data_IF_351835575844
#
_entry.id   IF_351835575844
#
_cell.length_a   1.000
_cell.length_b   1.000
_cell.length_c   1.000
_cell.angle_alpha   90.00
_cell.angle_beta   90.00
_cell.angle_gamma   90.00
#
_symmetry.space_group_name_H-M   'P 1'
#
loop_
_entity.id
_entity.type
_entity.pdbx_description
1 polymer ?
#
# COMPACT_ATOMS: atom_id res chain seq x y z
N UNK A 1 -6.07 15.93 -2.36
CA UNK A 1 -6.69 15.90 -1.03
C UNK A 1 -5.19 16.15 0.31
N UNK A 2 -5.60 17.39 1.05
CA UNK A 2 -4.20 17.29 2.30
C UNK A 2 -4.99 16.13 3.07
N UNK A 3 -3.58 15.41 3.62
CA UNK A 3 -3.96 14.39 4.81
C UNK A 3 -2.86 14.91 6.11
N UNK A 4 -3.45 14.92 6.99
CA UNK A 4 -2.77 15.67 8.59
C UNK A 4 -1.29 14.52 8.60
N UNK A 5 -0.36 15.02 8.58
CA UNK A 5 0.89 13.83 8.85
C UNK A 5 0.83 13.16 10.45
N UNK A 6 -0.21 13.69 11.38
CA UNK A 6 -0.12 13.17 12.58
C UNK A 6 -2.03 12.85 13.01
N UNK A 7 -2.21 12.40 12.94
CA UNK A 7 -3.76 11.58 13.42
C UNK A 7 -4.14 11.03 14.86
N UNK A 8 -4.99 11.76 15.64
CA UNK A 8 -5.21 10.83 17.24
C UNK A 8 -6.53 10.17 16.90
N UNK A 9 -5.59 8.29 17.14
CA UNK A 9 -6.72 7.21 16.27
C UNK A 9 -6.93 6.40 17.81
N UNK A 10 -7.47 5.69 17.04
CA UNK A 10 -7.78 4.39 18.35
C UNK A 10 -6.93 3.17 18.13
N UNK A 11 -5.94 2.81 19.05
CA UNK A 11 -5.05 1.86 18.83
C UNK A 11 -5.22 0.69 19.78
N UNK A 12 -5.59 -0.64 18.78
CA UNK A 12 -6.12 -2.07 19.39
C UNK A 12 -4.56 -2.26 20.23
N UNK A 13 -3.91 -1.99 20.01
CA UNK A 13 -2.82 -3.14 21.05
C UNK A 13 -2.23 -1.94 22.57
N UNK A 14 -2.45 -0.63 22.30
CA UNK A 14 -2.57 0.07 23.68
C UNK A 14 -4.31 0.26 24.22
N UNK A 15 -4.89 0.05 23.37
CA UNK A 15 -6.81 -0.23 23.69
C UNK A 15 -6.96 1.14 24.09
N UNK A 16 -6.03 2.45 23.63
CA UNK A 16 -6.01 3.88 23.64
C UNK A 16 -6.39 4.49 22.57
N UNK A 17 -7.13 6.08 22.56
CA UNK A 17 -6.45 7.32 21.77
C UNK A 17 -5.49 7.08 21.93
N UNK A 18 -4.10 7.20 20.60
CA UNK A 18 -3.23 7.51 20.60
C UNK A 18 -2.46 8.41 19.49
N UNK A 19 -1.62 9.42 19.31
CA UNK A 19 -1.18 10.20 18.31
C UNK A 19 -0.46 8.89 17.40
N UNK A 20 -0.61 9.00 16.30
CA UNK A 20 -0.39 7.91 15.38
C UNK A 20 0.23 8.81 14.11
N UNK A 21 1.75 8.38 13.31
CA UNK A 21 2.41 9.36 12.20
C UNK A 21 1.89 8.79 10.73
N UNK A 22 1.59 9.62 10.03
CA UNK A 22 1.02 9.22 8.66
C UNK A 22 2.14 8.93 8.03
N UNK A 23 2.53 8.09 7.05
CA UNK A 23 2.86 7.75 5.78
C UNK A 23 1.65 6.88 4.72
N UNK A 24 2.30 7.48 3.54
CA UNK A 24 1.61 7.39 2.03
C UNK A 24 1.90 5.63 2.07
N UNK A 25 1.05 4.48 1.74
CA UNK A 25 1.76 3.03 1.55
C UNK A 25 1.98 3.21 -0.38
N UNK A 26 3.19 2.29 -0.22
CA UNK A 26 3.69 2.26 -1.49
C UNK A 26 4.14 0.92 -1.46
N UNK A 27 4.05 0.00 -2.42
CA UNK A 27 4.13 -1.69 -2.87
C UNK A 27 5.51 -1.30 -3.20
N UNK A 28 6.15 -2.43 -2.38
CA UNK A 28 7.72 -3.55 -2.54
C UNK A 28 7.69 -4.15 -3.41
N UNK A 29 8.97 -3.87 -3.68
CA UNK A 29 9.66 -4.90 -4.79
C UNK A 29 9.10 -6.52 -4.40
N UNK A 30 8.39 -6.83 -5.72
CA UNK A 30 7.90 -8.11 -5.78
C UNK A 30 9.40 -9.41 -5.14
N UNK A 31 8.38 -10.36 -4.63
CA UNK A 31 9.72 -11.54 -4.16
C UNK A 31 10.08 -12.62 -5.52
N UNK A 32 11.03 -13.18 -5.42
CA UNK A 32 11.34 -13.80 -6.38
C UNK A 32 11.29 -15.97 -6.25
N UNK A 33 11.23 -15.65 -4.92
CA UNK A 33 10.96 -17.10 -4.37
C UNK A 33 9.39 -17.51 -4.41
N UNK A 34 8.61 -16.08 -4.25
CA UNK A 34 7.35 -16.41 -4.06
C UNK A 34 6.59 -17.66 -5.27
N UNK A 35 5.94 -18.76 -4.78
CA UNK A 35 5.75 -19.80 -5.19
C UNK A 35 5.21 -19.52 -6.89
N UNK A 36 4.25 -18.70 -6.77
CA UNK A 36 3.65 -17.91 -7.96
C UNK A 36 4.72 -17.76 -9.18
N UNK A 37 5.71 -16.97 -8.53
CA UNK A 37 7.02 -16.62 -9.51
C UNK A 37 7.88 -17.62 -10.19
N UNK A 38 8.30 -18.66 -8.91
CA UNK A 38 8.67 -19.54 -9.48
C UNK A 38 8.01 -20.84 -10.60
N UNK A 39 6.71 -20.76 -9.78
CA UNK A 39 6.37 -21.28 -11.14
C UNK A 39 5.79 -20.57 -12.88
N UNK A 40 6.03 -19.13 -12.23
CA UNK A 40 5.50 -18.27 -13.89
C UNK A 40 7.10 -18.49 -14.35
N UNK A 41 8.02 -18.46 -14.24
CA UNK A 41 9.90 -18.59 -14.45
C UNK A 41 10.09 -20.02 -14.67
N UNK A 42 9.93 -21.16 -14.36
CA UNK A 42 9.45 -22.77 -14.82
C UNK A 42 8.81 -22.15 -15.97
N UNK A 43 7.53 -22.18 -15.61
CA UNK A 43 6.58 -21.61 -17.60
C UNK A 43 7.19 -21.05 -18.30
N UNK A 44 8.30 -20.14 -17.64
CA UNK A 44 8.74 -19.40 -19.21
C UNK A 44 9.75 -20.08 -19.77
N UNK A 45 10.53 -20.67 -19.15
CA UNK A 45 12.05 -21.77 -19.59
C UNK A 45 11.38 -22.12 -21.23
N UNK A 46 11.83 -21.75 -22.03
CA UNK A 46 11.91 -22.53 -23.19
C UNK A 46 11.89 -21.22 -24.27
N UNK A 47 10.96 -21.94 -25.76
CA UNK A 47 10.74 -21.44 -26.45
C UNK A 47 9.41 -20.73 -26.29
N UNK A 48 8.75 -20.02 -26.75
CA UNK A 48 7.27 -19.28 -26.89
C UNK A 48 7.13 -18.36 -25.88
N UNK A 49 7.17 -16.86 -26.73
CA UNK A 49 7.37 -15.25 -26.10
C UNK A 49 6.78 -15.41 -24.04
N UNK A 50 5.31 -14.75 -24.32
CA UNK A 50 4.80 -14.69 -23.20
C UNK A 50 3.50 -15.43 -22.74
N UNK A 51 3.66 -16.71 -21.93
CA UNK A 51 3.00 -17.85 -21.53
C UNK A 51 1.71 -17.20 -20.42
N UNK A 52 1.45 -16.27 -20.05
CA UNK A 52 0.69 -15.58 -19.53
C UNK A 52 0.03 -14.44 -20.01
N UNK A 53 -1.33 -13.95 -20.10
CA UNK A 53 -1.87 -13.01 -20.69
C UNK A 53 -1.35 -11.74 -19.75
N UNK A 54 -0.84 -10.60 -20.39
CA UNK A 54 -0.77 -9.12 -20.10
C UNK A 54 -2.32 -8.44 -20.09
N UNK A 55 -3.18 -7.59 -19.20
CA UNK A 55 -3.81 -6.58 -19.30
C UNK A 55 -3.09 -5.62 -20.04
N UNK A 56 -3.47 -5.01 -21.12
CA UNK A 56 -2.89 -3.98 -22.07
C UNK A 56 -3.77 -2.59 -21.89
N UNK A 57 -5.47 -2.59 -21.95
CA UNK A 57 -5.97 -1.89 -21.66
C UNK A 57 -6.63 -1.52 -20.14
N UNK A 58 -6.27 -0.29 -19.55
CA UNK A 58 -6.93 -0.36 -18.30
C UNK A 58 -7.88 1.27 -18.24
N UNK A 59 -9.07 1.14 -17.56
CA UNK A 59 -10.16 2.14 -17.92
C UNK A 59 -10.06 3.31 -16.74
N UNK A 60 -9.34 2.68 -15.57
CA UNK A 60 -9.23 3.24 -14.41
C UNK A 60 -7.92 4.12 -14.33
N UNK A 61 -8.11 5.61 -14.15
CA UNK A 61 -7.11 6.61 -14.25
C UNK A 61 -6.73 6.82 -12.77
N UNK A 62 -7.04 6.72 -11.28
CA UNK A 62 -6.83 6.60 -10.28
C UNK A 62 -6.36 5.39 -9.67
N UNK A 63 -6.01 5.75 -8.40
CA UNK A 63 -5.92 4.40 -7.94
C UNK A 63 -6.59 4.31 -6.26
N UNK A 64 -6.70 3.40 -5.27
CA UNK A 64 -7.14 4.13 -3.97
C UNK A 64 -5.65 3.74 -3.02
N UNK A 65 -5.72 4.68 -2.73
CA UNK A 65 -4.76 5.62 -1.75
C UNK A 65 -5.00 4.42 -0.38
N UNK A 66 -4.14 4.07 0.16
CA UNK A 66 -3.97 3.56 1.28
C UNK A 66 -3.03 4.39 2.43
N UNK A 67 -3.33 5.07 3.52
CA UNK A 67 -2.22 5.72 4.53
C UNK A 67 -1.90 4.18 5.24
N UNK A 68 -1.03 4.34 6.14
CA UNK A 68 -0.39 3.80 6.77
C UNK A 68 -0.09 4.36 8.19
N UNK A 69 -0.79 4.21 9.27
CA UNK A 69 -1.34 4.81 10.65
C UNK A 69 -0.02 4.43 11.91
N UNK A 70 1.19 4.49 11.99
CA UNK A 70 1.62 4.04 13.07
C UNK A 70 1.48 4.53 14.18
N UNK A 71 1.35 3.94 15.15
CA UNK A 71 1.48 4.47 16.60
C UNK A 71 2.72 4.72 16.58
N UNK A 72 2.65 5.90 18.00
CA UNK A 72 3.94 6.47 18.47
C UNK A 72 4.67 5.23 19.54
N UNK A 73 3.44 5.10 20.14
CA UNK A 73 3.43 4.40 21.58
C UNK A 73 4.47 2.71 21.26
N UNK A 74 3.34 2.32 20.37
CA UNK A 74 3.92 0.54 20.74
C UNK A 74 4.19 0.41 18.72
N UNK A 75 4.37 1.21 17.73
CA UNK A 75 4.85 1.25 16.13
C UNK A 75 3.45 0.10 15.80
N UNK A 76 2.48 -0.19 16.45
CA UNK A 76 1.53 -0.84 15.61
C UNK A 76 1.18 -0.35 14.59
N UNK A 77 0.85 -0.52 13.15
CA UNK A 77 1.04 -0.15 12.53
C UNK A 77 -0.88 -0.84 11.39
N UNK A 78 -1.57 0.77 11.25
CA UNK A 78 -2.86 0.44 11.05
C UNK A 78 -3.03 0.87 9.01
N UNK A 79 -3.74 -0.34 8.59
CA UNK A 79 -3.73 0.74 7.16
C UNK A 79 -5.30 0.76 6.79
N UNK A 80 -5.44 2.22 6.57
CA UNK A 80 -6.86 2.39 5.72
C UNK A 80 -7.02 3.22 4.78
N UNK A 81 -7.46 2.59 3.68
CA UNK A 81 -7.50 3.42 2.62
C UNK A 81 -8.75 4.55 2.41
N UNK A 82 -7.91 5.80 1.83
CA UNK A 82 -9.03 6.85 1.75
C UNK A 82 -9.77 7.11 0.36
N UNK A 83 -10.01 5.62 -0.29
CA UNK A 83 -10.35 5.81 -1.71
C UNK A 83 -9.69 5.96 -2.80
N UNK A 84 -10.52 6.49 -3.93
CA UNK A 84 -9.28 6.59 -5.33
C UNK A 84 -9.15 7.91 -5.02
N UNK A 85 -8.02 8.48 -5.18
CA UNK A 85 -7.49 9.93 -5.61
C UNK A 85 -6.86 9.95 -6.43
N UNK A 86 -6.79 11.30 -7.04
CA UNK A 86 -5.48 11.68 -8.35
C UNK A 86 -3.81 11.97 -7.68
N UNK A 87 -3.91 12.90 -6.18
CA UNK A 87 -2.92 13.56 -5.78
C UNK A 87 -3.37 13.35 -4.38
N UNK A 88 -2.56 13.23 -3.48
CA UNK A 88 -3.10 13.14 -1.88
C UNK A 88 -1.73 14.20 -1.53
N UNK A 89 -1.61 14.58 -0.51
CA UNK A 89 -0.18 15.65 0.00
C UNK A 89 -0.59 15.67 1.61
N UNK A 90 0.81 15.04 2.01
CA UNK A 90 0.49 14.99 4.03
C UNK A 90 1.26 16.62 3.82
N UNK A 91 -0.05 17.07 4.74
CA UNK A 91 0.14 18.39 5.11
C UNK A 91 0.05 18.46 6.77
N UNK A 92 1.25 19.37 7.67
CA UNK A 92 0.66 20.04 8.67
C UNK A 92 -0.34 20.54 8.95
N UNK A 93 -1.21 20.24 9.92
CA UNK A 93 -2.13 21.18 10.23
C UNK A 93 -1.82 21.45 11.81
N UNK A 94 -1.89 23.05 11.10
CA UNK A 94 -1.48 24.51 12.50
C UNK A 94 -2.33 23.70 13.35
#
# INVERSE_FOLDING_TARGET
MKFPKVVRVYCPRCNTYTDHTVTIYSHGKRRNLAEGQRRYLRKLKGYGSSRKPKQKRFSKTTKKIVVKLQCRQCGYVIMKPLGRLKKVELAETR
#
